data_IF_387016297590
#
_entry.id   IF_387016297590
#
_cell.length_a   1.000
_cell.length_b   1.000
_cell.length_c   1.000
_cell.angle_alpha   90.00
_cell.angle_beta   90.00
_cell.angle_gamma   90.00
#
_symmetry.space_group_name_H-M   'P 1'
#
loop_
_entity.id
_entity.type
_entity.pdbx_description
1 polymer ?
#
# COMPACT_ATOMS: atom_id res chain seq x y z
N UNK A 1 -12.22 8.00 -104.10
CA UNK A 1 -11.02 7.61 -103.90
C UNK A 1 -11.03 8.47 -102.51
N UNK A 2 -10.89 7.13 -101.53
CA UNK A 2 -10.42 8.36 -100.00
C UNK A 2 -11.25 8.54 -99.10
N UNK A 3 -11.38 7.69 -98.05
CA UNK A 3 -12.44 7.40 -97.18
C UNK A 3 -12.12 8.47 -96.06
N UNK A 4 -12.50 9.47 -95.28
CA UNK A 4 -12.05 9.87 -94.00
C UNK A 4 -13.18 10.11 -92.53
N UNK A 5 -12.79 8.76 -91.88
CA UNK A 5 -13.73 8.89 -91.09
C UNK A 5 -13.56 9.82 -89.70
N UNK A 6 -14.49 10.21 -89.32
CA UNK A 6 -14.15 11.05 -87.99
C UNK A 6 -14.59 10.59 -86.71
N UNK A 7 -13.82 10.21 -85.73
CA UNK A 7 -13.93 10.17 -84.32
C UNK A 7 -14.86 10.70 -83.59
N UNK A 8 -16.13 10.53 -82.98
CA UNK A 8 -16.88 10.61 -81.90
C UNK A 8 -15.98 10.97 -80.74
N UNK A 9 -16.18 12.39 -80.38
CA UNK A 9 -15.70 12.71 -79.25
C UNK A 9 -16.95 12.55 -78.00
N UNK A 10 -16.24 11.06 -77.19
CA UNK A 10 -17.03 10.76 -76.40
C UNK A 10 -16.98 11.40 -74.83
N UNK A 11 -17.73 12.25 -74.42
CA UNK A 11 -17.23 13.20 -73.12
C UNK A 11 -17.54 12.14 -71.66
N UNK A 12 -16.77 11.53 -71.40
CA UNK A 12 -17.22 10.53 -70.33
C UNK A 12 -17.10 11.62 -68.91
N UNK A 13 -18.21 11.69 -68.81
CA UNK A 13 -18.38 12.46 -67.33
C UNK A 13 -18.18 11.72 -65.78
N UNK A 14 -16.63 11.60 -65.52
CA UNK A 14 -16.33 11.29 -64.23
C UNK A 14 -16.85 11.99 -62.96
N UNK A 15 -18.28 11.78 -62.02
CA UNK A 15 -18.46 11.81 -60.85
C UNK A 15 -17.78 11.25 -59.85
N UNK A 16 -17.23 12.46 -59.72
CA UNK A 16 -16.13 12.25 -58.02
C UNK A 16 -16.79 12.15 -56.81
N UNK A 17 -16.89 10.81 -56.17
CA UNK A 17 -17.11 9.95 -55.42
C UNK A 17 -16.28 10.48 -54.46
N UNK A 18 -16.62 11.66 -53.46
CA UNK A 18 -16.11 11.89 -51.99
C UNK A 18 -16.04 10.82 -51.26
N UNK A 19 -14.97 10.33 -50.90
CA UNK A 19 -14.99 9.05 -49.90
C UNK A 19 -14.61 9.71 -48.52
N UNK A 20 -15.41 10.30 -47.84
CA UNK A 20 -15.06 10.89 -46.36
C UNK A 20 -14.55 9.62 -45.78
N UNK A 21 -12.67 9.51 -45.93
CA UNK A 21 -12.46 8.92 -44.68
C UNK A 21 -12.96 9.60 -43.16
N UNK A 22 -13.41 8.29 -42.65
CA UNK A 22 -13.17 8.94 -41.22
C UNK A 22 -11.96 8.52 -40.64
N UNK A 23 -11.02 9.38 -39.74
CA UNK A 23 -9.67 8.50 -39.15
C UNK A 23 -10.02 7.35 -38.14
N UNK A 24 -9.82 5.97 -38.47
CA UNK A 24 -10.29 5.21 -37.55
C UNK A 24 -9.15 5.12 -36.99
N UNK A 25 -9.37 5.17 -35.66
CA UNK A 25 -8.22 5.79 -34.13
C UNK A 25 -8.11 3.81 -34.09
N UNK A 26 -6.91 3.23 -35.20
CA UNK A 26 -6.78 1.89 -34.10
C UNK A 26 -5.73 2.50 -33.28
N UNK A 27 -6.09 2.07 -32.17
CA UNK A 27 -5.41 2.07 -31.04
C UNK A 27 -4.59 0.70 -30.77
N UNK A 28 -3.49 1.06 -31.36
CA UNK A 28 -2.74 0.11 -31.28
C UNK A 28 -2.05 -0.30 -29.77
N UNK A 29 -2.99 -1.35 -29.07
CA UNK A 29 -2.06 -1.72 -27.99
C UNK A 29 -1.02 -2.54 -28.60
N UNK A 30 -0.36 -1.97 -28.36
CA UNK A 30 1.09 -2.68 -29.00
C UNK A 30 1.94 -3.03 -27.48
N UNK A 31 0.65 -4.47 -26.89
CA UNK A 31 1.56 -5.19 -26.09
C UNK A 31 2.92 -5.96 -26.20
N UNK A 32 4.00 -4.85 -26.62
CA UNK A 32 5.66 -5.38 -26.29
C UNK A 32 5.86 -6.24 -25.19
N UNK A 33 5.06 -7.24 -25.38
CA UNK A 33 5.87 -8.24 -24.37
C UNK A 33 7.58 -8.58 -24.72
N UNK A 34 8.62 -7.81 -24.20
CA UNK A 34 9.95 -7.96 -24.28
C UNK A 34 10.47 -9.07 -23.74
N UNK A 35 9.66 -10.41 -23.04
CA UNK A 35 9.93 -11.18 -22.90
C UNK A 35 10.67 -11.39 -20.71
N UNK A 36 11.08 -9.98 -20.56
CA UNK A 36 11.21 -9.47 -19.29
C UNK A 36 10.11 -10.05 -18.45
N UNK A 37 10.22 -10.97 -17.53
CA UNK A 37 9.71 -11.11 -16.42
C UNK A 37 9.26 -9.97 -15.54
N UNK A 38 8.06 -9.57 -15.99
CA UNK A 38 7.62 -8.43 -15.30
C UNK A 38 7.84 -9.08 -13.92
N UNK A 39 8.33 -8.13 -12.83
CA UNK A 39 8.05 -8.77 -11.43
C UNK A 39 6.15 -8.60 -10.89
N UNK A 40 5.73 -9.92 -10.84
CA UNK A 40 4.55 -10.08 -10.55
C UNK A 40 4.36 -9.62 -9.60
N UNK A 41 3.60 -7.99 -9.04
CA UNK A 41 3.42 -7.67 -7.69
C UNK A 41 2.44 -8.72 -7.12
N UNK A 42 2.93 -9.65 -6.57
CA UNK A 42 2.32 -10.51 -5.79
C UNK A 42 1.48 -9.70 -4.90
N UNK A 43 0.42 -9.43 -4.78
CA UNK A 43 -0.58 -8.35 -3.46
C UNK A 43 -0.02 -8.75 -2.53
N UNK A 44 0.04 -8.53 -1.01
CA UNK A 44 0.60 -8.65 0.04
C UNK A 44 -0.90 -9.27 0.56
N UNK A 45 -0.92 -10.76 0.64
CA UNK A 45 -1.97 -11.40 1.36
C UNK A 45 -2.34 -10.38 2.83
N UNK A 46 -3.83 -10.27 2.77
CA UNK A 46 -3.72 -9.86 4.23
C UNK A 46 -3.90 -10.30 5.53
N UNK A 47 -2.81 -9.78 6.24
CA UNK A 47 -2.97 -10.12 7.69
C UNK A 47 -4.09 -9.68 8.15
N UNK A 48 -5.19 -10.59 8.81
CA UNK A 48 -6.26 -10.46 9.29
C UNK A 48 -5.92 -11.04 10.93
N UNK A 49 -5.97 -10.09 11.56
CA UNK A 49 -6.04 -10.50 13.20
C UNK A 49 -7.44 -10.28 13.56
N UNK A 50 -8.16 -10.72 14.35
CA UNK A 50 -9.35 -10.92 14.46
C UNK A 50 -9.60 -10.00 15.76
N UNK A 51 -8.82 -10.12 16.72
CA UNK A 51 -8.73 -9.13 17.90
C UNK A 51 -7.35 -7.97 18.02
N UNK A 52 -7.64 -7.47 18.83
CA UNK A 52 -5.86 -6.65 19.12
C UNK A 52 -5.20 -7.56 20.00
N UNK A 53 -4.17 -8.02 19.29
CA UNK A 53 -3.18 -8.88 19.64
C UNK A 53 -2.20 -8.43 21.01
N UNK A 54 -2.23 -9.18 22.20
CA UNK A 54 -1.43 -9.24 23.07
C UNK A 54 0.13 -8.99 22.41
N UNK A 55 0.98 -8.39 23.77
CA UNK A 55 2.23 -7.89 22.66
C UNK A 55 3.26 -8.60 23.71
N UNK A 56 4.55 -8.97 23.29
CA UNK A 56 5.67 -9.19 24.23
C UNK A 56 6.45 -8.56 23.68
N UNK A 57 7.56 -7.57 24.40
CA UNK A 57 8.65 -7.23 24.02
C UNK A 57 10.17 -7.97 24.26
N UNK A 58 10.65 -7.99 23.17
CA UNK A 58 12.47 -8.70 22.98
C UNK A 58 12.83 -7.77 24.32
N UNK A 59 13.76 -8.47 25.24
CA UNK A 59 14.58 -7.48 25.51
C UNK A 59 15.65 -6.86 25.24
N UNK A 60 16.00 -5.18 25.24
CA UNK A 60 16.91 -5.00 24.84
C UNK A 60 17.26 -4.60 23.55
N UNK A 61 15.71 -5.29 22.86
CA UNK A 61 15.63 -4.50 21.47
C UNK A 61 14.31 -3.32 21.02
N UNK A 62 13.74 -3.14 22.20
CA UNK A 62 12.40 -2.30 22.16
C UNK A 62 11.65 -2.99 20.79
N UNK A 63 11.42 -3.89 20.47
CA UNK A 63 10.78 -4.86 19.25
C UNK A 63 9.57 -5.82 20.07
N UNK A 64 8.47 -5.37 20.12
CA UNK A 64 7.46 -5.92 20.23
C UNK A 64 6.57 -7.25 18.99
N UNK A 65 6.64 -8.13 19.64
CA UNK A 65 5.92 -9.16 18.82
C UNK A 65 4.47 -9.59 19.29
N UNK A 66 3.16 -10.20 18.63
CA UNK A 66 2.13 -10.82 18.57
C UNK A 66 2.59 -12.09 18.89
N UNK A 67 2.42 -13.21 20.40
CA UNK A 67 2.55 -14.28 20.43
C UNK A 67 1.47 -14.87 19.71
N UNK A 68 0.23 -14.72 20.28
CA UNK A 68 -0.76 -15.49 19.66
C UNK A 68 -1.36 -15.22 18.10
N UNK A 69 -0.47 -14.72 17.48
CA UNK A 69 -0.57 -14.58 15.71
C UNK A 69 0.38 -16.01 15.06
N UNK A 70 -0.56 -16.33 14.23
CA UNK A 70 0.32 -17.32 13.10
C UNK A 70 1.49 -16.78 12.28
N UNK A 71 0.89 -15.75 12.07
CA UNK A 71 2.13 -15.00 11.44
C UNK A 71 3.42 -14.23 12.06
N UNK A 72 4.50 -13.60 11.70
CA UNK A 72 5.59 -12.92 11.90
C UNK A 72 5.52 -11.15 12.16
N UNK A 73 4.33 -10.85 13.09
CA UNK A 73 4.29 -9.80 13.58
C UNK A 73 4.56 -8.89 14.49
N UNK A 74 5.47 -7.78 14.08
CA UNK A 74 6.54 -7.27 14.98
C UNK A 74 5.65 -5.52 15.56
N UNK A 75 6.57 -4.82 16.27
CA UNK A 75 5.84 -3.77 16.67
C UNK A 75 7.17 -2.82 16.76
N UNK A 76 7.72 -1.85 16.25
CA UNK A 76 9.09 -1.16 16.10
C UNK A 76 8.77 0.46 15.57
N UNK A 77 9.18 1.11 16.33
CA UNK A 77 8.79 2.96 15.85
C UNK A 77 8.12 3.58 15.48
N UNK A 78 7.20 3.12 16.33
CA UNK A 78 5.48 3.56 15.71
C UNK A 78 5.00 2.41 14.48
N UNK A 79 5.44 1.79 13.82
CA UNK A 79 5.21 0.94 12.52
C UNK A 79 5.10 -0.88 13.47
N UNK A 80 4.19 -0.90 12.61
CA UNK A 80 3.66 -2.80 12.00
C UNK A 80 5.19 -3.13 10.93
N UNK A 81 5.25 -4.05 11.41
CA UNK A 81 5.85 -5.46 10.31
C UNK A 81 5.50 -6.46 10.38
N UNK A 82 5.60 -6.86 9.35
CA UNK A 82 5.44 -8.38 8.89
C UNK A 82 6.03 -9.33 8.39
N UNK A 83 6.89 -10.45 8.69
CA UNK A 83 7.35 -11.40 7.81
C UNK A 83 6.79 -12.24 7.31
N UNK A 84 7.13 -13.07 6.30
CA UNK A 84 6.27 -13.69 5.44
C UNK A 84 7.24 -14.63 4.44
N UNK A 85 8.44 -15.65 5.04
CA UNK A 85 9.21 -16.08 4.17
C UNK A 85 10.33 -15.19 4.40
N UNK A 86 10.95 -14.61 2.79
CA UNK A 86 11.87 -13.73 2.92
C UNK A 86 11.42 -12.36 2.57
N UNK A 87 10.19 -12.35 2.93
CA UNK A 87 9.25 -10.70 2.03
C UNK A 87 9.14 -10.14 3.87
N UNK A 88 9.07 -8.66 3.26
CA UNK A 88 8.86 -7.73 4.47
C UNK A 88 7.89 -6.84 4.01
N UNK A 89 7.21 -6.64 4.72
CA UNK A 89 5.53 -5.48 4.98
C UNK A 89 5.73 -4.67 6.13
N UNK A 90 5.59 -4.00 5.54
CA UNK A 90 5.31 -2.45 6.76
C UNK A 90 3.87 -2.07 6.74
N UNK A 91 3.02 -1.70 7.70
CA UNK A 91 1.47 -1.20 7.95
C UNK A 91 1.22 0.04 9.04
N UNK A 92 0.57 0.52 8.87
CA UNK A 92 -0.02 1.69 9.72
C UNK A 92 -0.59 1.11 11.44
N UNK A 93 -1.30 -0.09 11.08
CA UNK A 93 -2.10 -1.15 11.99
C UNK A 93 -1.63 -2.29 12.20
N UNK A 94 -1.55 -2.94 12.56
CA UNK A 94 -1.84 -4.75 12.82
C UNK A 94 -2.59 -5.27 11.81
N UNK A 95 -3.66 -4.97 11.46
CA UNK A 95 -4.25 -5.39 10.22
C UNK A 95 -3.87 -4.63 8.88
N UNK A 96 -2.95 -4.06 8.68
CA UNK A 96 -2.58 -3.32 7.92
C UNK A 96 -3.22 -1.64 7.40
N UNK A 97 -3.19 -0.87 6.36
CA UNK A 97 -2.94 -1.78 5.19
C UNK A 97 -1.20 -1.73 5.58
N UNK A 98 -0.98 -2.63 4.35
CA UNK A 98 0.58 -3.31 4.18
C UNK A 98 0.82 -3.22 2.97
N UNK A 99 2.46 -2.84 2.92
CA UNK A 99 3.33 -1.65 2.06
C UNK A 99 4.42 -2.97 1.82
N UNK A 100 4.67 -3.49 0.74
CA UNK A 100 6.04 -4.20 0.93
C UNK A 100 7.22 -3.35 0.60
N UNK A 101 8.05 -4.17 1.53
CA UNK A 101 9.44 -3.18 1.58
C UNK A 101 10.57 -4.23 1.74
N UNK A 102 11.37 -3.98 1.04
CA UNK A 102 12.58 -4.15 0.66
C UNK A 102 13.45 -4.76 1.97
N UNK A 103 14.56 -5.62 2.58
CA UNK A 103 15.62 -6.00 3.32
C UNK A 103 15.69 -5.12 4.04
N UNK A 104 16.96 -3.70 3.16
CA UNK A 104 17.63 -2.91 3.34
C UNK A 104 16.73 -2.09 4.04
N UNK A 105 15.40 -1.87 3.99
CA UNK A 105 14.86 -0.79 4.56
C UNK A 105 13.81 -1.36 5.73
N UNK A 106 14.05 -2.42 6.20
CA UNK A 106 13.55 -3.29 7.89
C UNK A 106 14.95 -2.64 8.82
N UNK A 107 14.07 -1.86 9.76
CA UNK A 107 15.15 -1.37 10.80
C UNK A 107 16.05 -2.30 11.38
N UNK A 108 17.54 -2.48 11.99
CA UNK A 108 17.85 -3.33 11.87
C UNK A 108 17.70 -4.08 13.38
N UNK A 109 16.93 -3.62 14.67
CA UNK A 109 16.40 -4.64 15.58
C UNK A 109 15.26 -4.98 15.14
N UNK A 110 14.46 -5.43 14.05
CA UNK A 110 13.55 -5.94 13.37
C UNK A 110 13.76 -6.70 12.47
N UNK A 111 15.03 -6.46 11.97
CA UNK A 111 15.83 -7.74 11.21
C UNK A 111 16.36 -8.81 11.65
N UNK A 112 17.29 -8.37 12.72
CA UNK A 112 17.84 -9.22 13.66
C UNK A 112 17.13 -10.05 14.66
N UNK A 113 15.56 -9.88 14.56
CA UNK A 113 14.98 -10.58 15.56
C UNK A 113 15.19 -12.31 15.11
N UNK A 114 15.93 -13.16 16.34
CA UNK A 114 16.32 -14.47 15.72
C UNK A 114 15.00 -15.51 15.16
N UNK A 115 14.93 -16.23 14.21
CA UNK A 115 14.09 -17.00 13.75
C UNK A 115 13.16 -18.21 14.58
N UNK A 116 13.74 -17.87 16.20
CA UNK A 116 13.45 -18.86 16.87
C UNK A 116 12.72 -17.67 18.32
N UNK A 117 12.93 -16.73 17.91
CA UNK A 117 12.28 -15.58 18.96
C UNK A 117 10.50 -16.01 19.61
N UNK A 118 10.21 -17.27 19.08
CA UNK A 118 8.45 -17.41 19.75
C UNK A 118 9.12 -18.19 20.84
N UNK A 119 9.62 -19.21 20.73
CA UNK A 119 10.74 -20.33 21.69
C UNK A 119 11.08 -19.28 22.85
N UNK A 120 12.63 -18.61 22.44
CA UNK A 120 13.06 -17.90 23.16
C UNK A 120 12.16 -16.59 24.05
N UNK A 121 11.34 -16.28 23.49
CA UNK A 121 10.43 -15.22 24.44
C UNK A 121 8.69 -15.36 24.29
N UNK A 122 8.10 -16.24 23.92
CA UNK A 122 6.93 -16.90 23.42
C UNK A 122 6.34 -17.28 25.45
N UNK A 123 7.07 -17.81 26.43
CA UNK A 123 6.64 -17.63 27.62
C UNK A 123 6.64 -16.17 28.13
N UNK A 124 7.27 -15.29 28.16
CA UNK A 124 7.36 -14.14 28.45
C UNK A 124 5.45 -13.56 28.85
N UNK A 125 5.30 -12.67 29.99
CA UNK A 125 4.20 -12.63 30.29
C UNK A 125 3.14 -11.46 28.96
N UNK A 126 2.48 -11.93 28.14
CA UNK A 126 1.76 -10.85 27.06
C UNK A 126 1.18 -9.82 27.52
N UNK A 127 1.16 -8.38 27.00
CA UNK A 127 0.71 -7.11 27.73
C UNK A 127 -1.03 -7.02 26.60
N UNK A 128 -1.65 -7.33 27.66
CA UNK A 128 -2.94 -7.22 26.73
C UNK A 128 -2.98 -5.46 25.78
N UNK A 129 -3.15 -5.35 24.64
CA UNK A 129 -2.96 -4.20 23.51
C UNK A 129 -3.30 -3.00 24.21
N UNK A 130 -4.74 -2.67 24.71
CA UNK A 130 -4.91 -1.71 25.82
C UNK A 130 -3.64 -1.18 26.34
N UNK A 131 -3.65 -2.30 27.26
CA UNK A 131 -2.21 -1.29 28.28
C UNK A 131 -0.97 -1.02 27.13
N UNK A 132 -0.58 -2.08 26.37
CA UNK A 132 0.41 -1.64 25.72
C UNK A 132 0.77 -0.56 25.16
N UNK A 133 -0.64 -0.17 24.35
CA UNK A 133 -0.68 1.07 23.86
C UNK A 133 -0.48 2.12 24.61
N UNK A 134 -1.49 2.32 26.23
CA UNK A 134 -1.36 3.00 27.32
C UNK A 134 0.07 3.50 27.44
N UNK A 135 1.03 1.95 28.06
CA UNK A 135 2.24 1.91 28.08
C UNK A 135 3.37 3.07 27.39
N UNK A 136 3.22 2.93 25.94
CA UNK A 136 3.86 3.72 25.01
C UNK A 136 3.33 4.87 24.78
N UNK A 137 2.56 5.68 25.54
CA UNK A 137 1.87 7.20 25.39
C UNK A 137 1.08 7.44 24.66
N UNK A 138 0.75 6.25 23.75
CA UNK A 138 -0.51 6.22 22.65
C UNK A 138 -1.45 6.81 23.77
N UNK A 139 -2.18 7.55 23.96
CA UNK A 139 -3.26 8.52 24.69
C UNK A 139 -3.76 8.48 23.64
N UNK A 140 -5.25 8.36 22.87
CA UNK A 140 -5.54 9.20 21.99
C UNK A 140 -5.69 11.02 22.39
N UNK A 141 -5.46 11.68 21.75
CA UNK A 141 -5.54 12.90 22.07
C UNK A 141 -6.61 13.11 22.84
N UNK A 142 -7.15 13.41 23.56
CA UNK A 142 -8.29 14.20 24.14
C UNK A 142 -7.74 15.32 23.99
N UNK A 143 -7.13 16.49 23.54
CA UNK A 143 -6.96 17.97 23.92
C UNK A 143 -8.57 18.03 24.79
N UNK A 144 -8.02 18.07 25.97
CA UNK A 144 -8.81 19.02 27.29
C UNK A 144 -8.50 20.82 26.78
N UNK A 145 -9.03 20.96 25.99
CA UNK A 145 -9.12 22.28 25.88
C UNK A 145 -9.61 23.12 27.21
N UNK A 146 -7.82 23.74 27.68
CA UNK A 146 -7.87 24.43 28.87
C UNK A 146 -9.03 25.44 28.79
N UNK A 147 -9.82 25.54 29.20
CA UNK A 147 -11.48 26.68 29.26
C UNK A 147 -10.75 27.87 30.28
N UNK A 148 -9.87 28.79 29.70
CA UNK A 148 -9.51 29.83 30.41
C UNK A 148 -10.69 30.30 30.75
N UNK A 149 -11.35 30.32 32.38
CA UNK A 149 -12.31 31.00 32.96
C UNK A 149 -12.09 32.21 33.15
N UNK A 150 -12.34 33.47 32.27
CA UNK A 150 -12.29 34.46 32.25
C UNK A 150 -12.96 35.20 33.63
N UNK A 151 -12.93 34.93 34.96
CA UNK A 151 -13.33 35.62 35.95
C UNK A 151 -13.35 37.03 35.84
N UNK A 152 -14.06 38.03 35.35
CA UNK A 152 -14.66 39.30 35.21
C UNK A 152 -15.14 39.43 36.66
N UNK A 153 -13.59 40.31 37.71
CA UNK A 153 -14.14 41.07 38.72
C UNK A 153 -15.67 41.88 38.56
N UNK A 154 -16.49 41.29 40.08
CA UNK A 154 -17.62 42.55 40.21
C UNK A 154 -16.77 43.15 41.26
N UNK A 155 -17.04 44.54 40.77
CA UNK A 155 -16.51 45.78 41.72
C UNK A 155 -17.61 46.41 41.92
N UNK A 156 -17.96 46.10 43.07
CA UNK A 156 -19.10 47.15 43.57
C UNK A 156 -18.80 47.75 44.75
N UNK A 157 -18.94 49.44 44.07
CA UNK A 157 -19.18 50.43 44.93
C UNK A 157 -20.41 50.88 44.89
#
# INVERSE_FOLDING_TARGET
>A
MKTGILPALTVLALTGFVATAAPVHAGTNVNVNLGLPVPVVVAPQPVYVEQPPAMVIIPQSNVYFAPGVSVDLFFYDNRWWNRRGDRWYRGSGYNGPWVAVGPRYVPAPVYRVPANYRTVYGHEKPMPYGQWKKARGEHGGKYKGEKHGNKRGHHDD
#
